data_IF_385890666318
#
_entry.id   IF_385890666318
#
_cell.length_a   1.000
_cell.length_b   1.000
_cell.length_c   1.000
_cell.angle_alpha   90.00
_cell.angle_beta   90.00
_cell.angle_gamma   90.00
#
_symmetry.space_group_name_H-M   'P 1'
#
loop_
_entity.id
_entity.type
_entity.pdbx_description
1 polymer ?
#
# COMPACT_ATOMS: atom_id res chain seq x y z
N UNK A 1 -5.99 -25.11 48.16
CA UNK A 1 -7.93 -25.11 47.96
C UNK A 1 -7.25 -26.95 48.47
N UNK A 2 -8.26 -27.31 48.89
CA UNK A 2 -8.42 -29.17 48.75
C UNK A 2 -8.89 -29.12 47.53
N UNK A 3 -8.27 -30.40 46.93
CA UNK A 3 -9.12 -30.54 45.81
C UNK A 3 -10.72 -30.75 45.98
N UNK A 4 -11.34 -31.38 47.07
CA UNK A 4 -12.84 -31.55 47.67
C UNK A 4 -13.24 -29.97 47.58
N UNK A 5 -12.47 -29.35 48.13
CA UNK A 5 -13.21 -27.23 48.48
C UNK A 5 -13.23 -26.89 46.72
N UNK A 6 -12.53 -27.46 45.64
CA UNK A 6 -12.81 -27.02 44.10
C UNK A 6 -14.30 -27.40 43.88
N UNK A 7 -14.79 -28.47 44.28
CA UNK A 7 -16.37 -28.60 43.94
C UNK A 7 -17.65 -28.47 44.18
N UNK A 8 -17.38 -27.43 45.28
CA UNK A 8 -18.09 -26.90 46.26
C UNK A 8 -18.32 -25.63 46.66
N UNK A 9 -17.88 -25.13 45.83
CA UNK A 9 -17.82 -23.69 45.59
C UNK A 9 -18.28 -23.04 44.06
N UNK A 10 -18.92 -22.07 43.78
CA UNK A 10 -19.11 -21.60 41.85
C UNK A 10 -17.64 -21.46 42.02
N UNK A 11 -17.51 -22.13 40.37
CA UNK A 11 -15.97 -22.38 39.82
C UNK A 11 -16.13 -20.65 39.57
N UNK A 12 -14.61 -20.47 39.32
CA UNK A 12 -14.30 -19.41 39.04
C UNK A 12 -13.08 -19.63 37.54
N UNK A 13 -13.56 -18.97 36.35
CA UNK A 13 -13.12 -20.13 34.85
C UNK A 13 -12.30 -19.13 33.97
N UNK A 14 -10.95 -19.57 34.30
CA UNK A 14 -10.09 -18.95 33.12
C UNK A 14 -10.03 -19.73 31.92
N UNK A 15 -10.45 -19.04 30.96
CA UNK A 15 -10.37 -19.74 29.74
C UNK A 15 -9.57 -19.50 28.63
N UNK A 16 -8.58 -20.36 28.45
CA UNK A 16 -7.23 -19.91 27.63
C UNK A 16 -7.82 -20.70 26.63
N UNK A 17 -7.45 -20.57 24.95
CA UNK A 17 -7.94 -20.84 23.72
C UNK A 17 -9.16 -20.58 23.48
N UNK A 18 -10.07 -21.68 22.19
CA UNK A 18 -11.41 -21.71 22.11
C UNK A 18 -12.57 -20.95 22.98
N UNK A 19 -12.67 -19.54 22.37
CA UNK A 19 -13.80 -18.85 23.15
C UNK A 19 -15.18 -19.43 23.39
N UNK A 20 -15.63 -20.59 22.34
CA UNK A 20 -16.37 -21.39 22.58
C UNK A 20 -16.62 -22.21 23.80
N UNK A 21 -15.39 -22.70 24.55
CA UNK A 21 -15.24 -23.56 25.90
C UNK A 21 -16.07 -22.23 26.87
N UNK A 22 -16.00 -20.28 26.59
CA UNK A 22 -16.27 -19.60 27.87
C UNK A 22 -17.29 -19.49 27.43
N UNK A 23 -18.29 -19.53 26.43
CA UNK A 23 -19.80 -19.59 26.13
C UNK A 23 -20.64 -20.80 26.62
N UNK A 24 -19.75 -22.27 26.67
CA UNK A 24 -20.34 -23.22 27.05
C UNK A 24 -20.25 -22.92 29.13
N UNK A 25 -19.04 -22.19 29.50
CA UNK A 25 -19.15 -22.14 30.93
C UNK A 25 -20.04 -20.88 30.90
N UNK A 26 -20.51 -19.91 30.37
CA UNK A 26 -21.35 -18.80 30.90
C UNK A 26 -22.87 -19.33 30.75
N UNK A 27 -22.98 -20.38 30.02
CA UNK A 27 -24.59 -20.84 29.90
C UNK A 27 -24.65 -21.87 30.87
N UNK A 28 -23.71 -22.35 32.03
CA UNK A 28 -24.03 -23.32 33.04
C UNK A 28 -23.44 -22.30 34.44
N UNK A 29 -23.45 -20.89 34.51
CA UNK A 29 -23.08 -20.39 35.26
C UNK A 29 -21.79 -19.99 36.13
N UNK A 30 -21.18 -20.96 35.80
CA UNK A 30 -19.33 -20.27 36.68
C UNK A 30 -19.35 -18.85 35.43
N UNK A 31 -19.01 -17.73 36.39
CA UNK A 31 -18.31 -16.34 35.66
C UNK A 31 -17.09 -17.07 35.39
N UNK A 32 -16.36 -16.79 33.80
CA UNK A 32 -16.06 -16.86 33.06
C UNK A 32 -14.87 -15.70 32.64
N UNK A 33 -14.09 -16.09 32.45
CA UNK A 33 -13.44 -14.76 31.95
C UNK A 33 -12.24 -15.27 30.55
N UNK A 34 -12.21 -14.98 29.46
CA UNK A 34 -11.69 -15.26 28.00
C UNK A 34 -10.15 -14.33 28.56
N UNK A 35 -8.79 -15.17 28.21
CA UNK A 35 -7.55 -14.69 28.03
C UNK A 35 -7.12 -15.07 26.83
N UNK A 36 -7.30 -13.44 25.97
CA UNK A 36 -6.62 -13.36 24.78
C UNK A 36 -5.24 -13.90 24.57
N UNK A 37 -5.22 -15.28 24.55
CA UNK A 37 -3.55 -15.46 24.77
C UNK A 37 -3.13 -16.69 23.14
N UNK A 38 -2.37 -16.10 22.49
CA UNK A 38 -2.02 -17.21 21.70
C UNK A 38 -0.45 -17.75 21.76
N UNK A 39 -0.46 -18.47 20.91
CA UNK A 39 1.02 -19.49 20.68
C UNK A 39 2.07 -17.88 20.81
N UNK A 40 3.12 -17.60 21.49
CA UNK A 40 4.39 -16.46 21.50
C UNK A 40 4.70 -16.99 19.94
N UNK A 41 5.04 -15.83 19.42
CA UNK A 41 6.48 -15.85 18.11
C UNK A 41 7.88 -16.58 18.83
N UNK A 42 8.09 -17.25 18.27
CA UNK A 42 9.65 -17.96 18.91
C UNK A 42 10.44 -16.36 18.63
N UNK A 43 10.52 -15.75 19.87
CA UNK A 43 11.75 -14.97 20.40
C UNK A 43 12.86 -15.38 21.24
N UNK A 44 14.27 -14.91 21.11
CA UNK A 44 15.06 -15.97 22.05
C UNK A 44 14.67 -14.86 23.28
N UNK A 45 15.04 -16.35 24.76
CA UNK A 45 14.75 -15.45 25.71
C UNK A 45 15.81 -13.83 25.77
N UNK A 46 16.93 -13.64 25.34
CA UNK A 46 17.85 -13.02 25.01
C UNK A 46 17.18 -11.60 24.43
N UNK A 47 16.24 -11.70 23.34
CA UNK A 47 15.67 -10.91 22.75
C UNK A 47 14.44 -10.09 23.81
N UNK A 48 13.65 -11.36 24.47
CA UNK A 48 12.71 -10.70 25.32
C UNK A 48 12.91 -10.10 26.83
N UNK A 49 13.89 -10.55 27.14
CA UNK A 49 14.91 -9.59 27.87
C UNK A 49 15.16 -8.34 27.59
N UNK A 50 15.81 -8.14 26.43
CA UNK A 50 16.00 -6.43 26.14
C UNK A 50 14.60 -6.00 25.99
N UNK A 51 13.95 -6.74 25.38
CA UNK A 51 12.30 -6.01 25.09
C UNK A 51 11.80 -5.32 26.82
N UNK A 52 11.76 -6.28 27.36
CA UNK A 52 11.58 -6.59 28.70
C UNK A 52 12.02 -5.12 29.76
N UNK A 53 13.53 -5.05 29.60
CA UNK A 53 14.04 -3.81 30.15
C UNK A 53 14.15 -2.61 29.16
N UNK A 54 12.93 -2.38 28.60
CA UNK A 54 12.97 -1.16 27.50
C UNK A 54 10.98 -0.81 27.62
N UNK A 55 10.61 -1.56 27.54
CA UNK A 55 8.91 -1.81 27.75
C UNK A 55 8.48 -0.06 28.21
N UNK A 56 8.69 0.44 28.95
CA UNK A 56 8.38 1.51 29.40
C UNK A 56 8.62 2.69 28.01
N UNK A 57 9.93 2.76 27.43
CA UNK A 57 10.83 3.74 26.66
C UNK A 57 9.88 3.06 25.20
N UNK A 58 10.08 2.04 25.12
CA UNK A 58 9.32 1.79 24.12
C UNK A 58 8.04 2.12 23.95
N UNK A 59 7.17 2.07 24.73
CA UNK A 59 5.55 2.58 24.82
C UNK A 59 5.44 3.88 24.46
N UNK A 60 6.21 4.34 25.69
CA UNK A 60 6.08 6.35 25.36
C UNK A 60 6.59 6.50 24.47
N UNK A 61 8.09 6.14 23.02
CA UNK A 61 8.11 6.22 21.70
C UNK A 61 6.72 5.99 20.74
N UNK A 62 6.23 4.99 21.07
CA UNK A 62 5.04 4.35 19.96
C UNK A 62 3.79 5.11 20.51
N UNK A 63 3.46 5.73 21.61
CA UNK A 63 2.45 6.47 21.98
C UNK A 63 3.15 8.25 20.83
N UNK A 64 3.59 8.42 21.18
CA UNK A 64 4.46 9.46 20.08
C UNK A 64 4.43 9.58 18.60
N UNK A 65 5.00 8.37 18.40
CA UNK A 65 4.74 7.71 16.73
C UNK A 65 3.13 7.68 15.92
N UNK A 66 2.53 7.74 17.29
CA UNK A 66 0.68 7.03 16.76
C UNK A 66 -0.32 8.37 16.74
N UNK A 67 0.69 9.53 17.85
CA UNK A 67 0.24 10.41 17.51
C UNK A 67 0.60 11.27 16.54
N UNK A 68 1.54 11.70 16.14
CA UNK A 68 1.92 12.09 14.84
C UNK A 68 0.99 11.33 13.52
N UNK A 69 1.19 10.02 13.12
CA UNK A 69 0.19 9.17 12.26
C UNK A 69 -0.96 9.67 12.34
N UNK A 70 -1.82 9.98 13.75
CA UNK A 70 -3.30 9.73 13.64
C UNK A 70 -3.24 11.89 13.17
N UNK A 71 -2.77 12.46 13.23
CA UNK A 71 -2.13 13.83 13.44
C UNK A 71 -2.00 14.50 12.05
N UNK A 72 -1.82 13.48 10.90
CA UNK A 72 -1.18 13.16 9.53
C UNK A 72 -2.64 14.19 8.81
N UNK A 73 -2.44 15.06 8.01
CA UNK A 73 -3.55 15.76 6.66
C UNK A 73 -2.80 15.08 5.44
N UNK A 74 -2.46 14.58 4.65
CA UNK A 74 -2.13 13.75 3.66
C UNK A 74 -3.23 14.71 2.75
N UNK A 75 -2.86 15.42 1.58
CA UNK A 75 -3.73 16.25 0.36
C UNK A 75 -3.29 15.63 -0.77
N UNK A 76 -3.64 15.57 -1.45
CA UNK A 76 -3.61 15.47 -3.25
C UNK A 76 -3.23 17.51 -3.46
N UNK A 77 -1.72 17.59 -4.00
CA UNK A 77 -1.99 19.25 -3.76
C UNK A 77 -0.97 19.46 -5.40
N UNK A 78 -1.17 18.38 -6.37
CA UNK A 78 -0.66 19.16 -7.82
C UNK A 78 -0.76 17.08 -8.21
N UNK A 79 -0.06 17.47 -9.56
CA UNK A 79 0.87 16.95 -10.55
C UNK A 79 2.29 16.89 -11.10
N UNK A 80 3.25 16.40 -10.94
CA UNK A 80 4.26 16.62 -11.76
C UNK A 80 5.20 15.59 -12.37
N UNK A 81 6.33 15.55 -13.23
CA UNK A 81 6.93 14.52 -13.70
C UNK A 81 8.28 14.36 -12.99
N UNK A 82 8.40 12.88 -12.41
CA UNK A 82 9.02 11.94 -11.57
C UNK A 82 10.21 12.76 -11.29
N UNK A 83 10.99 12.84 -12.17
CA UNK A 83 12.36 13.38 -12.41
C UNK A 83 12.63 14.69 -11.57
N UNK A 84 11.38 15.92 -11.70
CA UNK A 84 11.42 17.00 -11.17
C UNK A 84 10.61 17.25 -9.53
N UNK A 85 10.30 16.10 -9.07
CA UNK A 85 9.58 16.39 -7.76
C UNK A 85 10.37 14.97 -6.95
N UNK A 86 10.86 13.99 -7.51
CA UNK A 86 10.77 12.77 -6.61
C UNK A 86 12.51 13.39 -5.87
N UNK A 87 12.72 13.20 -4.87
CA UNK A 87 14.19 13.36 -4.30
C UNK A 87 14.93 12.28 -4.70
N UNK A 88 16.80 12.58 -5.16
CA UNK A 88 17.45 11.56 -5.42
C UNK A 88 16.94 10.96 -6.93
N UNK A 89 15.95 11.45 -7.10
CA UNK A 89 15.89 10.64 -8.99
C UNK A 89 16.92 11.28 -9.41
N UNK A 90 17.12 10.65 -10.88
CA UNK A 90 17.88 11.20 -11.82
C UNK A 90 17.65 10.49 -13.40
N UNK A 91 17.74 10.94 -14.11
CA UNK A 91 17.73 10.48 -15.79
C UNK A 91 18.16 8.68 -15.80
N UNK A 92 19.10 8.61 -14.63
CA UNK A 92 19.39 7.14 -14.96
C UNK A 92 18.69 6.18 -13.72
N UNK A 93 17.69 6.82 -13.23
CA UNK A 93 16.77 6.13 -11.87
C UNK A 93 16.14 5.49 -12.00
N UNK A 94 15.98 4.16 -11.64
CA UNK A 94 14.31 3.72 -12.06
C UNK A 94 14.39 3.15 -10.46
N UNK A 95 12.87 3.60 -10.00
CA UNK A 95 12.13 3.05 -8.31
C UNK A 95 11.33 1.71 -8.93
N UNK A 96 11.48 0.93 -7.99
CA UNK A 96 10.92 -0.38 -7.92
C UNK A 96 9.59 -0.55 -6.40
N UNK A 97 9.22 -1.22 -6.65
CA UNK A 97 8.29 -1.95 -5.14
C UNK A 97 9.03 -2.84 -4.62
N UNK A 98 9.02 -2.53 -2.76
CA UNK A 98 9.74 -3.41 -2.16
C UNK A 98 10.81 -2.64 -1.57
N UNK A 99 11.38 -3.90 -1.04
CA UNK A 99 12.73 -3.70 -0.27
C UNK A 99 13.62 -3.58 -1.10
N UNK A 100 15.58 -2.81 -1.26
CA UNK A 100 16.63 -3.28 -2.32
C UNK A 100 16.84 -4.60 -2.40
N UNK A 101 16.69 -4.84 -4.32
CA UNK A 101 16.89 -5.68 -4.98
C UNK A 101 18.03 -5.53 -6.02
N UNK A 102 18.42 -6.41 -6.37
CA UNK A 102 19.23 -6.24 -7.84
C UNK A 102 18.67 -6.86 -8.49
N UNK A 103 19.38 -6.79 -9.80
CA UNK A 103 18.67 -6.96 -11.50
C UNK A 103 18.13 -8.50 -11.48
N UNK A 104 19.13 -9.10 -10.88
CA UNK A 104 19.69 -10.77 -10.82
C UNK A 104 18.48 -10.77 -10.17
N UNK A 105 17.93 -11.00 -9.16
CA UNK A 105 16.72 -10.95 -8.00
C UNK A 105 15.61 -10.89 -8.39
N UNK A 106 15.36 -9.98 -9.06
CA UNK A 106 14.11 -9.09 -9.54
C UNK A 106 13.41 -10.44 -10.76
N UNK A 107 11.96 -10.16 -10.04
CA UNK A 107 10.80 -11.57 -10.22
C UNK A 107 10.76 -10.74 -11.77
N UNK A 108 9.86 -11.89 -12.80
CA UNK A 108 9.44 -11.47 -13.87
C UNK A 108 8.55 -10.19 -13.95
N UNK A 109 7.42 -10.00 -13.40
CA UNK A 109 6.84 -8.92 -13.56
C UNK A 109 7.54 -7.66 -13.61
N UNK A 110 8.24 -7.63 -12.89
CA UNK A 110 9.50 -6.50 -11.83
C UNK A 110 10.05 -5.76 -13.08
N UNK A 111 10.83 -7.16 -13.86
CA UNK A 111 11.67 -7.20 -15.03
C UNK A 111 10.83 -6.50 -16.09
N UNK A 112 10.25 -7.20 -16.46
CA UNK A 112 8.87 -6.84 -17.84
C UNK A 112 8.51 -5.20 -17.24
N UNK A 113 8.35 -5.01 -16.21
CA UNK A 113 7.77 -3.15 -16.06
C UNK A 113 9.39 -2.49 -16.17
N UNK A 114 10.36 -2.51 -16.10
CA UNK A 114 11.24 -2.02 -16.13
C UNK A 114 11.77 -1.99 -17.52
N UNK A 115 11.46 -3.02 -18.43
CA UNK A 115 11.81 -3.20 -19.54
C UNK A 115 10.88 -2.22 -20.74
N UNK A 116 9.64 -2.81 -20.22
CA UNK A 116 8.60 -1.02 -20.20
C UNK A 116 8.90 -0.07 -20.51
N UNK A 117 9.32 0.66 -19.25
CA UNK A 117 9.71 1.84 -18.92
C UNK A 117 11.15 1.84 -19.27
N UNK A 118 11.68 1.27 -19.73
CA UNK A 118 13.03 1.67 -20.73
C UNK A 118 12.88 2.08 -22.09
N UNK A 119 11.98 1.33 -22.70
CA UNK A 119 11.25 1.84 -23.83
C UNK A 119 10.69 3.04 -24.12
N UNK A 120 9.49 3.05 -23.25
CA UNK A 120 8.37 4.22 -23.21
C UNK A 120 9.34 5.52 -22.96
N UNK A 121 10.60 5.64 -22.25
CA UNK A 121 11.65 6.59 -21.87
C UNK A 121 12.66 6.55 -23.30
N UNK A 122 11.95 6.17 -24.25
CA UNK A 122 13.24 6.27 -25.49
C UNK A 122 14.42 5.51 -25.47
N UNK A 123 15.16 5.00 -24.18
CA UNK A 123 16.12 4.24 -23.95
C UNK A 123 16.39 3.17 -24.94
N UNK A 124 15.70 2.37 -25.42
CA UNK A 124 15.93 1.16 -26.20
C UNK A 124 14.90 0.94 -27.18
N UNK A 125 15.20 0.60 -28.37
CA UNK A 125 13.59 0.40 -29.56
C UNK A 125 13.17 -0.99 -29.19
N UNK A 126 13.75 -1.59 -28.81
CA UNK A 126 13.03 -3.26 -28.48
C UNK A 126 13.43 -3.37 -27.42
N UNK A 127 12.80 -5.04 -26.79
CA UNK A 127 12.40 -5.51 -25.34
C UNK A 127 14.44 -6.16 -25.37
N UNK A 128 14.75 -6.47 -25.91
CA UNK A 128 16.00 -6.94 -26.13
C UNK A 128 17.24 -6.09 -25.93
N UNK A 129 17.22 -5.02 -26.44
CA UNK A 129 17.51 -4.20 -26.54
C UNK A 129 17.45 -3.28 -24.87
N UNK A 130 15.98 -3.54 -24.64
CA UNK A 130 16.13 -2.65 -22.70
C UNK A 130 16.79 -3.56 -21.78
N UNK A 131 16.64 -5.37 -22.15
CA UNK A 131 17.34 -6.12 -21.60
C UNK A 131 19.10 -5.91 -21.35
N UNK A 132 19.66 -6.02 -22.57
CA UNK A 132 20.71 -5.08 -22.20
C UNK A 132 21.27 -4.00 -21.22
N UNK A 133 20.50 -2.89 -21.80
CA UNK A 133 20.80 -1.94 -20.95
C UNK A 133 20.41 -2.08 -19.48
N UNK A 134 19.06 -2.89 -19.09
CA UNK A 134 19.03 -2.52 -17.53
C UNK A 134 20.24 -3.45 -16.86
N UNK A 135 20.62 -4.76 -17.68
CA UNK A 135 21.92 -5.33 -17.19
C UNK A 135 23.20 -5.22 -17.18
N UNK A 136 23.26 -3.59 -17.55
CA UNK A 136 24.60 -3.14 -17.85
C UNK A 136 25.06 -2.54 -16.65
N UNK A 137 24.32 -2.35 -15.74
CA UNK A 137 24.75 -1.57 -14.59
C UNK A 137 24.73 0.25 -14.88
N UNK A 138 23.98 0.45 -16.08
CA UNK A 138 24.17 1.78 -16.17
C UNK A 138 23.03 2.41 -15.51
N UNK A 139 21.71 1.69 -15.37
CA UNK A 139 21.08 1.99 -14.83
C UNK A 139 20.40 1.97 -12.78
N UNK A 140 20.19 2.83 -12.40
CA UNK A 140 20.57 2.45 -10.74
C UNK A 140 18.80 2.35 -10.23
N UNK A 141 18.67 1.04 -9.74
CA UNK A 141 18.02 0.75 -8.94
C UNK A 141 17.61 1.18 -7.56
N UNK A 142 16.39 1.52 -7.20
CA UNK A 142 15.82 1.41 -5.93
C UNK A 142 14.85 1.77 -5.55
N UNK A 143 14.35 1.47 -3.89
CA UNK A 143 13.28 1.17 -3.58
C UNK A 143 12.48 2.69 -3.50
N UNK A 144 10.60 2.56 -4.18
CA UNK A 144 9.88 3.79 -3.83
C UNK A 144 10.31 4.73 -2.29
N UNK A 145 10.10 3.35 -1.76
CA UNK A 145 9.83 3.93 -0.21
C UNK A 145 11.45 4.95 0.36
N UNK A 146 12.41 4.40 -0.63
CA UNK A 146 13.45 5.75 -0.10
C UNK A 146 13.58 6.91 -0.49
N UNK A 147 12.59 6.82 -1.15
CA UNK A 147 12.34 8.65 -2.22
C UNK A 147 11.36 9.16 -1.98
N UNK A 148 10.74 8.69 -0.84
CA UNK A 148 9.07 9.24 -0.30
C UNK A 148 7.98 8.46 -1.58
N UNK A 149 8.33 7.58 -2.09
CA UNK A 149 7.47 7.45 -3.72
C UNK A 149 6.79 5.63 -2.56
N UNK A 150 5.84 5.47 -3.65
CA UNK A 150 5.11 4.17 -3.56
C UNK A 150 4.62 3.74 -4.79
N UNK A 151 5.03 2.77 -5.16
CA UNK A 151 4.18 1.81 -6.36
C UNK A 151 3.76 0.76 -6.01
N UNK A 152 2.45 0.80 -7.10
CA UNK A 152 1.53 -0.65 -6.72
C UNK A 152 2.47 -1.51 -7.52
N UNK A 153 2.17 -3.07 -7.35
CA UNK A 153 2.49 -4.45 -8.16
C UNK A 153 4.03 -4.21 -8.25
N UNK A 154 4.69 -4.33 -9.61
CA UNK A 154 5.96 -4.04 -10.09
C UNK A 154 6.61 -2.72 -9.40
N UNK A 155 5.55 -1.45 -9.77
CA UNK A 155 5.89 -0.43 -8.57
C UNK A 155 7.18 0.87 -9.74
N UNK A 156 7.17 0.22 -10.77
CA UNK A 156 8.26 0.63 -11.44
C UNK A 156 7.72 2.24 -11.68
N UNK A 157 8.75 3.14 -11.25
CA UNK A 157 8.60 5.02 -11.50
C UNK A 157 9.89 5.51 -12.36
N UNK A 158 9.81 5.31 -13.73
CA UNK A 158 11.06 5.81 -14.49
C UNK A 158 10.63 7.84 -14.67
N UNK A 159 11.74 8.34 -15.17
CA UNK A 159 11.86 9.50 -14.62
C UNK A 159 10.97 10.65 -15.41
N UNK A 160 10.22 10.41 -16.30
CA UNK A 160 9.85 11.15 -17.16
C UNK A 160 8.10 10.92 -17.15
N UNK A 161 7.79 9.60 -16.14
CA UNK A 161 6.00 9.23 -15.70
C UNK A 161 5.82 10.42 -14.96
N UNK A 162 4.44 10.89 -14.85
CA UNK A 162 4.03 11.48 -14.35
C UNK A 162 3.57 10.76 -12.97
N UNK A 163 3.43 11.58 -11.89
CA UNK A 163 3.02 11.36 -10.74
C UNK A 163 2.33 12.52 -9.64
N UNK A 164 1.76 11.82 -8.74
CA UNK A 164 0.84 12.72 -8.09
C UNK A 164 1.87 13.21 -6.92
N UNK A 165 1.28 14.18 -6.49
CA UNK A 165 1.69 15.11 -5.16
C UNK A 165 0.89 15.10 -4.24
N UNK A 166 1.46 14.24 -2.84
CA UNK A 166 1.01 14.19 -2.07
C UNK A 166 1.41 14.75 -0.70
N UNK A 167 1.32 15.99 -0.30
CA UNK A 167 1.72 16.90 1.13
C UNK A 167 0.95 16.33 2.44
N UNK A 168 1.52 16.05 3.21
CA UNK A 168 0.98 16.08 4.51
C UNK A 168 1.03 17.32 4.96
N UNK A 169 0.23 18.37 5.11
CA UNK A 169 0.05 19.54 5.39
C UNK A 169 0.22 20.21 7.12
N UNK A 170 0.04 18.88 8.19
CA UNK A 170 0.22 18.46 9.35
C UNK A 170 1.67 19.17 9.22
N UNK A 171 2.92 18.30 8.75
CA UNK A 171 4.16 17.91 9.16
C UNK A 171 5.29 18.31 7.77
N UNK A 172 5.01 18.66 6.61
CA UNK A 172 5.45 19.47 5.73
C UNK A 172 5.75 18.15 4.83
N UNK A 173 5.62 17.22 4.84
CA UNK A 173 6.37 16.07 4.45
C UNK A 173 5.65 15.88 3.24
N UNK A 174 6.03 15.18 2.10
CA UNK A 174 5.54 14.72 0.29
C UNK A 174 5.41 13.38 0.28
N UNK A 175 5.15 12.45 0.02
CA UNK A 175 4.56 11.38 -0.87
C UNK A 175 4.44 11.31 -2.28
N UNK A 176 4.81 10.45 -2.87
CA UNK A 176 4.26 10.52 -4.66
C UNK A 176 4.02 9.34 -4.90
N UNK A 177 3.13 8.98 -6.15
CA UNK A 177 2.61 8.18 -6.71
C UNK A 177 2.77 8.22 -8.17
N UNK A 178 2.71 7.00 -8.82
CA UNK A 178 2.61 7.21 -10.14
C UNK A 178 0.98 7.61 -10.82
N UNK A 179 0.45 7.68 -11.75
CA UNK A 179 -1.00 7.88 -12.14
C UNK A 179 -1.69 6.04 -12.59
N UNK A 180 -2.79 6.04 -11.58
CA UNK A 180 -2.65 4.07 -12.18
C UNK A 180 -3.35 4.14 -13.58
N UNK A 181 -2.54 3.02 -14.03
CA UNK A 181 -2.58 3.10 -16.18
C UNK A 181 -4.02 2.00 -16.37
N UNK A 182 -5.09 1.75 -15.37
CA UNK A 182 -6.13 1.31 -15.88
C UNK A 182 -6.05 0.06 -15.59
N UNK A 183 -7.23 -1.05 -16.31
CA UNK A 183 -7.08 -2.14 -16.08
C UNK A 183 -6.26 -3.30 -17.82
N UNK A 184 -6.41 -4.40 -17.66
CA UNK A 184 -5.69 -5.44 -18.58
C UNK A 184 -4.36 -5.24 -18.94
N UNK A 185 -3.31 -5.15 -20.07
CA UNK A 185 -2.09 -5.40 -20.30
C UNK A 185 -1.79 -3.77 -19.81
N UNK A 186 -1.04 -3.35 -18.41
CA UNK A 186 -0.55 -2.56 -18.06
C UNK A 186 1.14 -2.98 -17.55
N UNK A 187 1.98 -2.35 -17.31
CA UNK A 187 3.25 -2.00 -16.83
C UNK A 187 3.52 -2.38 -15.10
N UNK A 188 2.24 -2.03 -14.42
CA UNK A 188 2.36 -2.30 -12.91
C UNK A 188 2.46 -3.69 -12.68
N UNK A 189 1.69 -4.58 -13.95
CA UNK A 189 1.62 -6.25 -13.75
C UNK A 189 2.87 -6.93 -14.52
N UNK A 190 3.82 -5.43 -15.41
CA UNK A 190 4.75 -6.13 -15.92
C UNK A 190 4.89 -6.83 -17.44
N UNK A 191 3.72 -5.84 -17.79
CA UNK A 191 3.42 -6.08 -19.26
C UNK A 191 4.09 -4.90 -20.19
N UNK A 192 4.52 -5.39 -21.71
CA UNK A 192 4.55 -4.58 -22.43
C UNK A 192 4.90 -5.17 -23.64
N UNK A 193 4.83 -4.10 -24.58
CA UNK A 193 4.46 -3.63 -25.90
C UNK A 193 3.72 -2.34 -26.33
N UNK A 194 3.28 -2.65 -27.52
CA UNK A 194 2.86 -1.32 -28.33
C UNK A 194 1.68 -0.76 -27.05
N UNK A 195 0.84 -1.59 -26.91
CA UNK A 195 -0.29 -1.03 -26.44
C UNK A 195 -0.07 -0.09 -24.54
N UNK A 196 0.89 -1.16 -24.05
CA UNK A 196 1.56 -0.33 -23.28
C UNK A 196 1.95 1.11 -23.34
N UNK A 197 2.88 1.46 -24.36
CA UNK A 197 3.71 2.26 -24.50
C UNK A 197 2.84 3.24 -24.86
N UNK A 198 1.86 2.74 -25.77
CA UNK A 198 1.03 4.18 -26.48
C UNK A 198 0.22 4.08 -25.20
N UNK A 199 -0.30 4.05 -24.06
CA UNK A 199 -1.04 3.86 -22.92
C UNK A 199 -0.56 5.19 -22.32
N UNK A 200 0.94 5.07 -22.09
CA UNK A 200 1.59 5.80 -20.62
C UNK A 200 1.86 6.93 -21.90
N UNK A 201 2.41 7.24 -22.96
CA UNK A 201 2.25 7.83 -23.65
C UNK A 201 1.27 9.42 -23.82
N UNK A 202 -0.38 8.24 -24.02
CA UNK A 202 -1.57 9.21 -23.72
C UNK A 202 -1.68 9.97 -22.21
N UNK A 203 -1.02 8.97 -21.74
CA UNK A 203 -1.08 8.96 -19.89
C UNK A 203 -0.53 10.87 -19.90
N UNK A 204 0.79 10.43 -20.43
CA UNK A 204 1.83 11.62 -20.42
C UNK A 204 1.35 12.72 -20.97
N UNK A 205 0.87 12.53 -22.35
CA UNK A 205 0.21 14.28 -23.00
C UNK A 205 -0.99 14.45 -22.45
N UNK A 206 -1.88 13.87 -22.48
CA UNK A 206 -3.58 14.13 -22.41
C UNK A 206 -3.97 13.75 -21.00
N UNK A 207 -4.12 12.46 -20.58
CA UNK A 207 -4.10 12.76 -18.89
C UNK A 207 -3.32 13.29 -17.28
N UNK A 208 -2.07 13.33 -17.98
CA UNK A 208 -1.34 14.03 -17.28
C UNK A 208 -1.59 15.64 -16.93
N UNK A 209 -1.61 16.35 -18.25
CA UNK A 209 -1.98 17.45 -18.44
C UNK A 209 -3.48 18.01 -17.65
N UNK A 210 -3.97 16.95 -18.19
CA UNK A 210 -5.57 17.78 -17.94
C UNK A 210 -5.89 17.42 -16.33
N UNK A 211 -5.18 16.84 -15.55
CA UNK A 211 -5.34 16.34 -14.34
C UNK A 211 -4.61 17.48 -13.14
N UNK A 212 -3.56 17.83 -13.55
CA UNK A 212 -2.80 19.24 -13.44
C UNK A 212 -3.45 20.36 -13.30
N UNK A 213 -3.83 20.91 -14.65
CA UNK A 213 -4.45 22.04 -14.60
C UNK A 213 -5.64 21.64 -14.01
N UNK A 214 -6.52 20.38 -13.66
CA UNK A 214 -7.73 21.29 -12.54
C UNK A 214 -7.24 20.70 -10.81
N UNK A 215 -6.52 20.10 -10.89
CA UNK A 215 -6.01 19.75 -9.35
C UNK A 215 -5.83 21.70 -8.95
N UNK A 216 -4.92 22.31 -9.79
CA UNK A 216 -4.20 23.40 -9.70
C UNK A 216 -5.40 24.06 -9.61
N UNK A 217 -7.01 23.92 -10.08
CA UNK A 217 -7.82 24.77 -10.30
C UNK A 217 -8.70 24.68 -8.91
N UNK A 218 -9.27 23.57 -8.63
CA UNK A 218 -9.30 22.81 -7.19
C UNK A 218 -9.04 23.15 -6.36
N UNK A 219 -7.91 22.96 -6.31
CA UNK A 219 -7.07 23.10 -5.08
C UNK A 219 -6.81 22.18 -4.32
N UNK A 220 -5.88 22.48 -3.15
CA UNK A 220 -5.55 21.14 -2.34
C UNK A 220 -6.63 19.78 -2.34
N UNK A 221 -6.68 18.59 -2.48
CA UNK A 221 -8.44 17.48 -2.26
C UNK A 221 -7.44 17.09 -0.70
N UNK A 222 -8.15 16.67 0.30
CA UNK A 222 -8.00 16.33 1.42
C UNK A 222 -8.38 15.23 1.30
N UNK A 223 -7.49 14.32 1.10
CA UNK A 223 -7.39 12.95 0.99
C UNK A 223 -8.15 11.94 2.44
N UNK A 224 -7.70 12.34 3.45
CA UNK A 224 -8.52 11.70 4.69
C UNK A 224 -9.27 11.67 5.11
N UNK A 225 -10.11 12.64 4.40
CA UNK A 225 -11.76 12.83 4.35
C UNK A 225 -12.35 12.17 3.29
N UNK A 226 -12.19 12.61 2.47
CA UNK A 226 -12.64 11.55 1.31
C UNK A 226 -12.07 9.58 1.48
N UNK A 227 -10.84 9.09 1.89
CA UNK A 227 -10.87 7.89 2.52
C UNK A 227 -11.94 7.57 3.44
N UNK A 228 -11.77 8.51 4.51
CA UNK A 228 -13.19 8.43 5.93
C UNK A 228 -14.27 7.73 4.83
N UNK A 229 -14.81 8.76 3.71
CA UNK A 229 -16.03 8.34 3.27
C UNK A 229 -16.06 7.52 2.53
N UNK A 230 -14.72 7.06 1.87
CA UNK A 230 -14.67 5.86 1.19
C UNK A 230 -15.02 4.47 2.15
N UNK A 231 -14.48 4.63 3.19
CA UNK A 231 -14.72 3.06 4.38
C UNK A 231 -16.49 3.37 4.53
N UNK A 232 -16.99 4.64 4.55
CA UNK A 232 -18.39 4.41 4.98
C UNK A 232 -19.27 3.96 4.07
N UNK A 233 -18.96 3.50 2.38
CA UNK A 233 -19.33 3.44 1.52
C UNK A 233 -19.02 2.19 0.79
N UNK A 234 -18.27 1.00 1.83
CA UNK A 234 -17.82 0.09 0.76
C UNK A 234 -16.70 -0.26 0.65
N UNK A 235 -16.00 0.77 1.31
CA UNK A 235 -14.27 0.24 0.47
C UNK A 235 -13.20 0.45 1.33
N UNK A 236 -12.40 -0.56 1.32
CA UNK A 236 -11.15 -0.49 2.41
C UNK A 236 -10.20 0.10 1.59
N UNK A 237 -10.18 0.46 0.37
CA UNK A 237 -9.25 1.33 -0.67
C UNK A 237 -7.89 0.99 -0.52
N UNK A 238 -7.44 -0.33 -0.34
CA UNK A 238 -6.55 -1.37 -1.49
C UNK A 238 -7.27 -2.23 -2.65
N UNK A 239 -7.81 -2.79 -2.39
CA UNK A 239 -8.58 -3.85 -3.20
C UNK A 239 -9.88 -3.38 -3.95
N UNK A 240 -10.90 -2.90 -2.94
CA UNK A 240 -11.90 -2.25 -3.23
C UNK A 240 -11.69 -0.60 -3.57
N UNK A 241 -11.61 0.19 -4.23
CA UNK A 241 -11.60 1.31 -4.47
C UNK A 241 -12.86 2.20 -5.45
N UNK A 242 -13.92 1.62 -5.29
CA UNK A 242 -15.40 2.17 -6.29
C UNK A 242 -15.86 3.47 -6.08
N UNK A 243 -15.92 3.47 -4.46
CA UNK A 243 -16.31 4.42 -3.93
C UNK A 243 -15.30 5.52 -3.98
N UNK A 244 -13.75 5.45 -3.40
CA UNK A 244 -13.11 6.33 -3.70
C UNK A 244 -12.85 6.97 -4.67
N UNK A 245 -13.04 6.49 -5.75
CA UNK A 245 -13.01 6.40 -6.93
C UNK A 245 -14.23 7.37 -7.54
N UNK A 246 -15.31 7.30 -7.11
CA UNK A 246 -16.27 7.95 -7.56
C UNK A 246 -16.18 9.49 -6.58
N UNK A 247 -15.73 9.00 -5.54
CA UNK A 247 -15.64 10.58 -4.74
C UNK A 247 -14.68 11.57 -5.61
N UNK A 248 -13.55 11.37 -5.86
CA UNK A 248 -12.59 12.09 -6.82
C UNK A 248 -13.11 12.29 -7.93
N UNK A 249 -13.94 11.55 -8.72
CA UNK A 249 -14.30 11.75 -9.70
C UNK A 249 -15.54 12.94 -9.84
N UNK A 250 -16.25 13.37 -8.29
CA UNK A 250 -17.14 13.95 -8.56
C UNK A 250 -16.78 15.34 -7.90
N UNK A 251 -15.23 15.19 -7.10
CA UNK A 251 -13.98 15.97 -6.79
C UNK A 251 -13.73 16.80 -8.06
N UNK A 252 -13.49 16.55 -8.91
CA UNK A 252 -12.49 16.51 -9.78
C UNK A 252 -13.04 17.57 -11.08
N UNK A 253 -14.23 16.53 -11.33
CA UNK A 253 -14.95 16.59 -12.62
C UNK A 253 -15.57 18.01 -13.28
N UNK A 254 -15.37 19.00 -12.67
CA UNK A 254 -16.39 20.02 -12.63
C UNK A 254 -14.85 21.37 -13.18
N UNK A 255 -13.97 20.92 -12.60
CA UNK A 255 -11.91 21.80 -12.25
C UNK A 255 -11.82 21.13 -13.79
N UNK A 256 -11.93 19.89 -14.56
CA UNK A 256 -11.56 19.27 -15.57
C UNK A 256 -12.48 20.17 -17.08
N UNK A 257 -13.42 19.81 -16.52
CA UNK A 257 -14.65 20.64 -17.74
C UNK A 257 -14.33 22.29 -17.62
N UNK A 258 -13.71 23.53 -16.29
CA UNK A 258 -13.29 24.53 -16.15
C UNK A 258 -12.12 24.75 -17.14
N UNK A 259 -10.76 23.82 -17.09
CA UNK A 259 -9.70 24.60 -17.51
C UNK A 259 -9.49 23.19 -18.70
N UNK A 260 -9.80 22.27 -19.03
CA UNK A 260 -9.19 21.62 -20.35
C UNK A 260 -10.15 22.08 -21.63
N UNK A 261 -9.07 22.92 -21.92
CA UNK A 261 -9.88 23.47 -23.75
C UNK A 261 -10.49 22.27 -24.40
N UNK A 262 -9.69 21.06 -24.63
CA UNK A 262 -10.28 20.07 -25.67
C UNK A 262 -11.21 19.15 -24.74
N UNK A 263 -13.31 19.42 -25.46
CA UNK A 263 -13.75 18.79 -25.25
C UNK A 263 -13.61 17.18 -25.42
N UNK A 264 -12.85 17.00 -26.09
CA UNK A 264 -12.67 15.00 -26.33
C UNK A 264 -11.49 14.95 -25.38
N UNK A 265 -10.51 15.55 -24.86
CA UNK A 265 -10.02 15.19 -24.00
C UNK A 265 -10.08 14.99 -22.64
N UNK A 266 -11.47 16.30 -22.22
CA UNK A 266 -11.69 15.99 -20.90
C UNK A 266 -12.58 14.61 -21.06
N UNK A 267 -13.96 14.85 -22.00
CA UNK A 267 -14.11 13.25 -22.04
C UNK A 267 -13.43 12.03 -21.80
N UNK A 268 -12.55 12.06 -22.77
CA UNK A 268 -11.44 11.09 -22.36
C UNK A 268 -10.60 10.70 -21.28
N UNK A 269 -10.58 11.96 -20.66
CA UNK A 269 -10.21 11.39 -19.18
C UNK A 269 -10.96 10.96 -18.47
N UNK A 270 -11.99 11.67 -18.34
CA UNK A 270 -13.22 11.21 -17.03
C UNK A 270 -13.94 10.24 -17.27
N UNK A 271 -13.65 9.64 -18.73
CA UNK A 271 -13.86 8.38 -18.83
C UNK A 271 -13.32 7.27 -18.64
N UNK A 272 -12.08 7.47 -19.01
CA UNK A 272 -10.60 6.54 -18.45
C UNK A 272 -10.83 6.34 -16.71
N UNK A 273 -10.91 7.20 -16.18
CA UNK A 273 -11.51 7.33 -14.57
C UNK A 273 -12.41 6.45 -14.24
N UNK A 274 -13.65 6.55 -15.17
CA UNK A 274 -15.04 6.24 -14.35
C UNK A 274 -15.08 4.47 -15.24
N UNK A 275 -14.20 4.15 -15.67
CA UNK A 275 -14.30 2.90 -16.52
C UNK A 275 -12.68 2.03 -15.75
N UNK A 276 -12.13 2.99 -14.71
CA UNK A 276 -11.27 2.09 -13.64
C UNK A 276 -11.23 2.24 -12.19
N UNK A 277 -12.31 1.19 -11.78
CA UNK A 277 -12.39 1.43 -10.29
C UNK A 277 -11.08 1.25 -9.64
N UNK A 278 -9.80 0.89 -9.47
CA UNK A 278 -8.55 0.83 -8.85
C UNK A 278 -8.24 2.10 -9.03
N UNK A 279 -8.96 3.19 -9.57
CA UNK A 279 -7.82 4.65 -9.78
C UNK A 279 -7.32 5.46 -8.35
N UNK A 280 -8.44 5.46 -7.61
CA UNK A 280 -7.94 6.04 -6.20
C UNK A 280 -7.39 5.16 -5.48
N UNK A 281 -6.43 3.85 -5.81
CA UNK A 281 -5.87 3.05 -5.27
C UNK A 281 -4.14 4.21 -5.33
N UNK A 282 -3.89 4.53 -6.34
CA UNK A 282 -3.13 5.61 -6.52
C UNK A 282 -2.88 6.85 -6.16
N UNK A 283 -3.92 7.08 -5.06
CA UNK A 283 -4.05 8.07 -3.93
C UNK A 283 -3.65 7.60 -2.47
N UNK A 284 -4.57 6.50 -2.33
CA UNK A 284 -4.69 5.79 -1.09
C UNK A 284 -3.20 5.56 -0.21
N UNK A 285 -1.96 4.44 -1.27
CA UNK A 285 -1.04 4.75 -1.02
C UNK A 285 -0.31 5.65 -0.74
N UNK A 286 -0.12 6.71 -1.25
CA UNK A 286 0.63 7.66 -1.10
C UNK A 286 0.06 9.05 0.47
N UNK A 287 -1.01 8.71 0.45
CA UNK A 287 -1.54 9.32 1.32
C UNK A 287 -1.47 8.63 2.54
N UNK A 288 -1.27 7.19 2.86
CA UNK A 288 -0.61 6.18 4.02
C UNK A 288 0.85 6.47 4.06
N UNK A 289 1.43 6.74 3.05
CA UNK A 289 2.85 7.05 2.67
C UNK A 289 3.63 8.43 3.72
N UNK A 290 2.33 9.68 3.16
CA UNK A 290 2.99 10.84 3.94
C UNK A 290 2.54 10.65 5.46
N UNK A 291 1.36 10.48 5.52
CA UNK A 291 0.98 10.13 7.21
C UNK A 291 2.15 9.25 8.18
N UNK A 292 2.98 7.94 7.18
CA UNK A 292 3.80 7.34 8.14
C UNK A 292 5.03 7.44 8.08
N UNK A 293 5.38 8.12 7.25
CA UNK A 293 6.66 8.54 6.92
C UNK A 293 7.00 9.98 8.52
N UNK A 294 6.02 10.45 8.46
CA UNK A 294 5.68 11.79 9.53
C UNK A 294 6.45 11.25 10.92
N UNK A 295 5.73 9.86 11.25
CA UNK A 295 6.14 9.31 12.52
C UNK A 295 8.32 8.58 12.31
N UNK A 296 8.84 8.49 11.00
CA UNK A 296 9.83 7.98 10.96
C UNK A 296 11.18 8.90 12.18
N UNK A 297 12.47 7.81 12.42
CA UNK A 297 13.07 8.69 13.38
C UNK A 297 12.94 8.55 14.97
N UNK A 298 12.03 8.31 15.52
CA UNK A 298 11.15 8.20 16.35
C UNK A 298 12.34 7.33 17.35
N UNK A 299 13.30 7.57 17.92
CA UNK A 299 14.11 6.67 18.41
C UNK A 299 13.48 5.39 19.82
N UNK A 300 13.47 4.24 19.55
CA UNK A 300 12.66 3.65 20.38
C UNK A 300 11.30 3.06 20.17
N UNK A 301 11.06 3.42 19.30
CA UNK A 301 9.38 3.48 18.45
C UNK A 301 9.70 1.69 17.82
N UNK A 302 8.35 1.27 18.13
CA UNK A 302 8.70 -0.40 17.61
C UNK A 302 7.42 -0.59 16.08
N UNK A 303 7.17 0.88 16.30
CA UNK A 303 5.94 0.87 14.76
C UNK A 303 5.86 0.81 14.10
N UNK A 304 5.56 -0.65 12.63
CA UNK A 304 5.68 -0.28 11.69
C UNK A 304 5.57 0.67 10.86
N UNK A 305 6.00 1.43 10.27
CA UNK A 305 5.60 2.38 9.29
C UNK A 305 6.01 2.11 7.52
N UNK A 306 6.71 1.07 7.31
CA UNK A 306 6.54 0.52 5.89
C UNK A 306 6.47 -0.96 5.75
N UNK A 307 5.60 -1.19 5.35
CA UNK A 307 5.31 -2.45 4.60
C UNK A 307 5.22 -2.78 3.58
N UNK A 308 6.25 -3.81 2.51
CA UNK A 308 5.99 -3.42 1.47
C UNK A 308 7.28 -4.59 0.95
N UNK A 309 6.99 -5.05 -0.36
CA UNK A 309 7.38 -6.40 -1.29
C UNK A 309 7.91 -6.08 -2.59
N UNK A 310 8.29 -7.17 -2.91
CA UNK A 310 9.03 -6.75 -4.63
C UNK A 310 9.16 -7.97 -5.32
N UNK A 311 8.22 -8.86 -4.85
CA UNK A 311 7.92 -10.20 -5.59
C UNK A 311 8.83 -11.24 -5.60
N UNK A 312 10.25 -11.06 -4.44
CA UNK A 312 11.01 -12.08 -4.11
C UNK A 312 11.20 -11.92 -2.79
N UNK A 313 11.39 -10.58 -2.08
CA UNK A 313 11.35 -10.21 -0.89
C UNK A 313 10.35 -9.47 0.03
N UNK A 314 10.00 -9.56 0.97
CA UNK A 314 9.15 -9.45 2.15
C UNK A 314 9.73 -8.20 2.94
N UNK A 315 9.37 -6.66 2.85
CA UNK A 315 10.58 -5.84 3.60
C UNK A 315 9.65 -5.08 4.83
N UNK A 316 10.16 -4.90 6.04
CA UNK A 316 9.48 -3.71 6.92
C UNK A 316 10.60 -2.99 7.63
N UNK A 317 10.29 -1.47 7.66
CA UNK A 317 10.53 -0.12 8.46
C UNK A 317 10.19 -0.06 9.24
N UNK A 318 10.66 -0.17 10.38
CA UNK A 318 9.98 1.01 12.23
C UNK A 318 10.73 2.11 12.29
N UNK A 319 9.26 3.06 12.98
CA UNK A 319 9.55 4.12 13.37
C UNK A 319 11.32 4.89 14.04
N UNK A 320 11.19 3.53 14.87
CA UNK A 320 12.66 3.65 15.40
C UNK A 320 14.27 3.61 14.56
N UNK A 321 13.96 2.55 13.70
CA UNK A 321 15.35 2.03 13.10
C UNK A 321 15.35 2.69 11.89
N UNK A 322 14.56 4.03 11.51
CA UNK A 322 15.23 4.93 9.96
C UNK A 322 14.89 4.24 9.10
N UNK A 323 15.52 4.64 8.12
CA UNK A 323 15.84 3.46 6.74
C UNK A 323 16.10 2.14 6.77
N UNK A 324 16.40 1.49 8.17
CA UNK A 324 17.35 -0.16 8.15
C UNK A 324 15.76 -0.60 7.64
N UNK A 325 15.94 -1.87 7.05
CA UNK A 325 14.74 -2.69 6.13
C UNK A 325 15.20 -4.20 6.86
N UNK A 326 14.42 -4.85 7.02
CA UNK A 326 14.39 -6.28 7.64
C UNK A 326 13.48 -6.99 6.69
N UNK A 327 14.19 -7.58 6.57
CA UNK A 327 13.78 -8.59 5.06
C UNK A 327 13.53 -9.69 5.39
N UNK A 328 12.47 -10.21 4.93
CA UNK A 328 12.40 -12.47 4.83
C UNK A 328 12.06 -12.59 3.28
N UNK A 329 11.72 -13.61 2.43
CA UNK A 329 11.02 -13.86 1.67
C UNK A 329 9.71 -13.96 1.38
N UNK A 330 9.51 -13.12 0.26
CA UNK A 330 8.00 -12.83 -0.07
C UNK A 330 7.14 -14.07 -0.13
N UNK A 331 5.90 -14.36 0.57
CA UNK A 331 5.10 -14.91 0.13
C UNK A 331 3.90 -15.65 -1.15
N UNK A 332 3.97 -16.86 -1.43
CA UNK A 332 2.64 -16.55 -2.22
C UNK A 332 1.67 -16.30 -1.99
N UNK A 333 0.88 -15.67 -2.26
CA UNK A 333 -0.78 -15.66 -1.71
C UNK A 333 -1.90 -16.81 -1.65
N UNK A 334 -2.37 -17.25 -0.73
CA UNK A 334 -3.57 -18.16 -0.76
C UNK A 334 -4.48 -17.73 -0.83
N UNK A 335 -5.30 -17.58 -2.26
CA UNK A 335 -6.11 -17.03 -2.79
C UNK A 335 -7.06 -17.57 -4.02
N UNK A 336 -8.19 -17.20 -4.13
CA UNK A 336 -8.91 -17.79 -5.41
C UNK A 336 -8.25 -17.61 -6.61
N UNK A 337 -8.39 -18.06 -7.03
CA UNK A 337 -7.13 -18.03 -9.01
C UNK A 337 -8.37 -17.76 -9.89
N UNK A 338 -8.44 -17.14 -10.94
CA UNK A 338 -9.12 -17.29 -12.02
C UNK A 338 -9.48 -18.84 -12.51
N UNK A 339 -10.66 -18.72 -13.08
CA UNK A 339 -10.10 -20.12 -13.64
C UNK A 339 -9.50 -20.50 -15.10
N UNK A 340 -8.79 -21.78 -14.94
CA UNK A 340 -7.55 -21.83 -16.01
C UNK A 340 -6.09 -21.67 -15.27
N UNK A 341 -5.84 -20.66 -14.19
CA UNK A 341 -4.80 -20.24 -13.05
C UNK A 341 -4.84 -21.18 -11.98
N UNK A 342 -3.68 -21.46 -11.48
CA UNK A 342 -3.26 -22.01 -9.96
C UNK A 342 -2.36 -21.33 -9.45
N UNK A 343 -2.27 -21.63 -8.50
CA UNK A 343 -1.05 -21.25 -7.14
C UNK A 343 0.23 -21.81 -7.82
N UNK A 344 0.34 -22.41 -8.66
CA UNK A 344 2.09 -22.50 -9.67
C UNK A 344 1.96 -21.51 -10.37
N UNK A 345 1.21 -20.95 -10.83
CA UNK A 345 1.17 -19.44 -11.62
C UNK A 345 1.43 -18.08 -11.03
N UNK A 346 1.23 -18.37 -9.70
CA UNK A 346 1.61 -16.76 -8.78
C UNK A 346 2.88 -16.89 -8.51
N UNK A 347 2.84 -15.18 -9.20
CA UNK A 347 3.98 -14.20 -8.53
C UNK A 347 4.14 -14.68 -6.75
N UNK A 348 5.23 -14.48 -6.18
CA UNK A 348 5.31 -14.34 -5.06
C UNK A 348 5.08 -12.66 -4.54
N UNK A 349 4.08 -12.46 -3.48
CA UNK A 349 3.81 -11.04 -3.01
C UNK A 349 4.35 -9.95 -3.71
N UNK A 350 3.93 -8.79 -3.99
CA UNK A 350 4.21 -7.97 -4.80
C UNK A 350 3.73 -6.19 -5.17
N UNK A 351 4.35 -5.26 -4.28
CA UNK A 351 4.32 -3.87 -4.12
C UNK A 351 4.34 -3.38 -3.07
N UNK A 352 4.00 -1.88 -3.32
CA UNK A 352 4.08 -0.63 -2.09
C UNK A 352 2.77 -0.76 -1.44
N UNK A 353 1.86 -1.09 -1.79
CA UNK A 353 0.57 -1.44 -1.33
C UNK A 353 0.25 -1.86 0.09
N UNK A 354 0.65 -2.56 0.27
CA UNK A 354 0.57 -2.81 2.07
C UNK A 354 0.70 -1.41 2.82
N UNK A 355 1.53 -0.84 2.41
CA UNK A 355 1.47 0.74 2.98
C UNK A 355 0.06 1.00 3.64
N UNK A 356 -0.96 0.82 2.97
CA UNK A 356 -2.40 0.97 3.21
C UNK A 356 -2.84 0.48 4.86
N UNK A 357 -2.18 -1.30 4.64
CA UNK A 357 -2.50 -1.83 5.75
C UNK A 357 -1.69 -1.33 7.00
N UNK A 358 -0.25 -1.02 6.81
CA UNK A 358 0.38 -0.35 7.59
C UNK A 358 0.06 1.16 8.10
N UNK A 359 -1.25 1.98 7.19
CA UNK A 359 -1.80 3.13 7.91
C UNK A 359 -3.47 2.18 8.47
N UNK A 360 -3.48 1.28 8.55
CA UNK A 360 -4.57 0.79 9.07
C UNK A 360 -5.86 0.64 8.62
N UNK A 361 -5.58 0.68 6.59
CA UNK A 361 -6.68 0.66 6.17
C UNK A 361 -6.46 -0.85 4.92
N UNK A 362 -7.21 -1.02 4.13
CA UNK A 362 -6.85 -2.45 3.40
C UNK A 362 -7.15 -3.51 3.95
N UNK A 363 -6.47 -4.51 4.50
CA UNK A 363 -7.37 -5.55 4.87
C UNK A 363 -7.60 -5.78 6.13
N UNK A 364 -6.73 -4.58 7.20
CA UNK A 364 -7.06 -3.83 8.31
C UNK A 364 -8.59 -3.19 8.43
N UNK A 365 -9.14 -2.74 7.18
CA UNK A 365 -10.60 -2.42 7.36
C UNK A 365 -11.08 -3.30 7.02
N UNK A 366 -11.28 -4.48 6.11
CA UNK A 366 -11.78 -5.13 5.50
C UNK A 366 -13.26 -5.19 6.16
N UNK A 367 -13.68 -5.07 7.26
CA UNK A 367 -15.33 -5.23 7.50
C UNK A 367 -15.56 -3.84 7.02
N UNK A 368 -15.05 -2.88 6.72
CA UNK A 368 -15.90 -1.72 5.97
C UNK A 368 -16.13 -2.02 4.24
N UNK A 369 -15.75 -3.58 4.07
CA UNK A 369 -15.59 -3.53 2.46
C UNK A 369 -15.87 -5.18 2.66
N UNK A 370 -17.34 -5.58 3.32
CA UNK A 370 -18.27 -7.45 3.18
C UNK A 370 -18.29 -7.59 1.74
N UNK A 371 -18.39 -6.88 0.56
CA UNK A 371 -18.22 -7.15 -0.81
C UNK A 371 -17.59 -7.81 -1.09
N UNK A 372 -16.06 -7.73 -0.90
CA UNK A 372 -14.77 -8.20 -1.74
C UNK A 372 -13.96 -9.53 -0.57
N UNK A 373 -14.63 -10.08 0.81
CA UNK A 373 -14.42 -10.57 1.16
C UNK A 373 -14.54 -12.20 1.01
N UNK A 374 -15.32 -12.81 0.48
CA UNK A 374 -15.41 -13.79 -0.93
C UNK A 374 -14.14 -13.85 -1.47
N UNK A 375 -14.01 -12.52 -2.05
CA UNK A 375 -12.68 -12.38 -3.51
C UNK A 375 -11.53 -12.44 -2.60
N UNK A 376 -11.03 -12.21 -1.53
CA UNK A 376 -10.26 -11.84 -0.83
C UNK A 376 -9.79 -13.21 -0.19
N UNK A 377 -10.17 -14.15 -0.01
CA UNK A 377 -10.75 -15.53 0.46
C UNK A 377 -11.03 -15.59 1.94
N UNK A 378 -12.11 -15.94 2.00
CA UNK A 378 -12.69 -15.71 3.74
C UNK A 378 -14.42 -15.56 3.81
N UNK A 379 -14.78 -15.71 4.99
CA UNK A 379 -16.37 -15.54 5.35
C UNK A 379 -16.80 -13.93 5.86
N UNK A 380 -17.72 -13.88 5.83
CA UNK A 380 -18.07 -12.19 6.07
C UNK A 380 -17.69 -12.20 7.38
N UNK A 381 -17.88 -13.00 8.48
CA UNK A 381 -17.36 -13.28 9.97
C UNK A 381 -16.03 -13.23 9.87
N UNK A 382 -15.25 -13.33 9.01
CA UNK A 382 -13.74 -13.03 9.28
C UNK A 382 -13.57 -12.13 9.48
N UNK A 383 -14.19 -10.76 8.39
CA UNK A 383 -13.79 -9.69 8.46
C UNK A 383 -13.73 -8.97 9.69
N UNK A 384 -15.01 -9.27 10.32
CA UNK A 384 -15.31 -8.96 11.66
C UNK A 384 -14.15 -9.14 12.62
N UNK A 385 -13.59 -9.94 12.44
CA UNK A 385 -12.78 -10.67 13.69
C UNK A 385 -11.07 -10.17 13.21
N UNK A 386 -10.71 -9.50 12.26
CA UNK A 386 -9.83 -9.79 11.42
C UNK A 386 -9.42 -7.97 12.00
N UNK A 387 -10.72 -6.90 12.30
CA UNK A 387 -10.53 -5.71 11.99
C UNK A 387 -11.09 -4.89 13.33
#
# INVERSE_FOLDING_TARGET
MSIQKLFSAPLQVVNVGIEAFKETCEKFSPPSIQVDWRPPVDVSPESEAILARHATKIEKANQKAMEIILAGTPKLVGLDIARNVIPGMTENTILHAGPPITWDRMCGPMRGGILAGLVYEGRASTIEEAEKLASSGKIQYAPCHEHGTVGPMAGIVTPSMPVMVIRNEKFGNTAFCTLNEGLGKVLRYGAFGDEVTTRLKWMEKTLYPVLKAAIAHSGPIDLKNLIAQALHMGDEVHNRNRAGTSLLYRAIAPAILATCESKEDAVAVLNFINGNDHFFLNLSMPACKATLDAARGIKGSSIAVVMARNGTDFGIQLAGTGDLWFTAPAEVPDALYFAGFTKDDANPDIGDSAITETGGLGGFAIAAAPAIVQFVGGAASDALRYT
#
